data_IF_666329189974
#
_entry.id   IF_666329189974
#
_cell.length_a   1.000
_cell.length_b   1.000
_cell.length_c   1.000
_cell.angle_alpha   90.00
_cell.angle_beta   90.00
_cell.angle_gamma   90.00
#
_symmetry.space_group_name_H-M   'P 1'
#
loop_
_entity.id
_entity.type
_entity.pdbx_description
1 polymer ?
#
# COMPACT_ATOMS: atom_id res chain seq x y z
N UNK A 1 10.56 0.99 -34.30
CA UNK A 1 10.86 2.05 -33.15
C UNK A 1 10.22 2.99 -32.85
N UNK A 2 8.85 3.49 -33.18
CA UNK A 2 8.00 4.06 -32.75
C UNK A 2 7.72 3.87 -31.31
N UNK A 3 7.40 2.67 -31.53
CA UNK A 3 6.60 2.08 -30.05
C UNK A 3 7.37 2.09 -29.05
N UNK A 4 8.19 1.95 -28.93
CA UNK A 4 9.43 1.80 -28.10
C UNK A 4 9.30 3.53 -27.01
N UNK A 5 9.91 4.10 -28.35
CA UNK A 5 10.08 5.57 -27.49
C UNK A 5 8.86 5.82 -27.06
N UNK A 6 7.53 5.59 -27.46
CA UNK A 6 6.27 5.84 -26.78
C UNK A 6 5.73 5.47 -25.09
N UNK A 7 6.47 4.00 -25.41
CA UNK A 7 6.56 3.21 -24.08
C UNK A 7 7.61 3.63 -23.61
N UNK A 8 8.63 4.26 -23.73
CA UNK A 8 9.76 4.31 -22.73
C UNK A 8 9.46 6.09 -22.33
N UNK A 9 8.61 6.93 -23.26
CA UNK A 9 7.81 8.25 -22.22
C UNK A 9 6.92 8.22 -21.51
N UNK A 10 6.11 7.28 -21.33
CA UNK A 10 5.03 6.58 -20.62
C UNK A 10 5.28 6.21 -19.14
N UNK A 11 6.54 5.39 -19.66
CA UNK A 11 7.57 5.00 -18.49
C UNK A 11 7.90 6.31 -17.45
N UNK A 12 8.85 7.13 -18.20
CA UNK A 12 9.48 8.28 -17.68
C UNK A 12 8.24 9.24 -16.86
N UNK A 13 7.36 9.27 -17.12
CA UNK A 13 6.17 10.18 -17.37
C UNK A 13 5.35 9.97 -15.89
N UNK A 14 5.05 8.19 -16.02
CA UNK A 14 4.47 7.07 -15.17
C UNK A 14 5.42 7.59 -13.63
N UNK A 15 6.52 7.23 -13.76
CA UNK A 15 7.95 7.29 -12.80
C UNK A 15 7.82 8.58 -12.16
N UNK A 16 8.17 9.17 -12.91
CA UNK A 16 8.31 10.93 -12.56
C UNK A 16 6.88 11.43 -11.40
N UNK A 17 5.41 10.93 -11.12
CA UNK A 17 4.67 11.37 -10.97
C UNK A 17 4.74 10.09 -10.00
N UNK A 18 5.35 9.29 -9.46
CA UNK A 18 4.69 8.54 -8.37
C UNK A 18 5.98 8.97 -7.66
N UNK A 19 7.61 9.80 -8.25
CA UNK A 19 8.61 10.19 -7.35
C UNK A 19 8.29 11.48 -6.79
N UNK A 20 7.28 12.52 -7.48
CA UNK A 20 6.81 13.01 -6.78
C UNK A 20 5.39 13.17 -5.80
N UNK A 21 4.88 12.31 -6.26
CA UNK A 21 3.94 12.34 -4.86
C UNK A 21 5.05 11.80 -3.27
N UNK A 22 5.95 11.02 -3.76
CA UNK A 22 6.73 10.66 -2.73
C UNK A 22 7.16 11.45 -1.78
N UNK A 23 7.80 12.39 -3.43
CA UNK A 23 8.54 14.12 -2.57
C UNK A 23 7.81 14.71 -1.77
N UNK A 24 6.81 15.12 -3.11
CA UNK A 24 5.52 15.80 -1.72
C UNK A 24 5.15 15.22 -0.46
N UNK A 25 4.92 13.46 -0.76
CA UNK A 25 4.67 12.99 0.91
C UNK A 25 6.25 13.10 2.22
N UNK A 26 7.39 13.54 1.61
CA UNK A 26 8.04 13.99 2.34
C UNK A 26 8.38 14.88 2.55
N UNK A 27 7.72 16.27 2.32
CA UNK A 27 7.38 17.96 2.39
C UNK A 27 6.98 17.17 3.61
N UNK A 28 5.41 17.10 3.45
CA UNK A 28 4.45 16.88 4.47
C UNK A 28 4.95 16.37 5.26
N UNK A 29 5.75 15.24 5.36
CA UNK A 29 6.30 14.76 6.95
C UNK A 29 7.12 14.96 7.58
N UNK A 30 7.72 16.32 6.57
CA UNK A 30 8.89 17.14 7.03
C UNK A 30 8.24 18.72 8.29
N UNK A 31 7.38 18.91 7.71
CA UNK A 31 6.34 19.98 8.60
C UNK A 31 5.08 19.25 9.60
N UNK A 32 4.60 17.85 9.45
CA UNK A 32 3.89 16.97 10.36
C UNK A 32 4.62 16.03 11.18
N UNK A 33 5.14 16.45 12.16
CA UNK A 33 5.76 15.39 12.72
C UNK A 33 5.36 14.80 13.37
N UNK A 34 4.30 14.01 13.00
CA UNK A 34 3.50 12.79 13.17
C UNK A 34 4.57 11.47 12.62
N UNK A 35 4.64 10.74 13.62
CA UNK A 35 5.64 9.54 13.29
C UNK A 35 5.42 8.10 12.32
N UNK A 36 4.67 8.74 11.19
CA UNK A 36 4.07 8.11 9.76
C UNK A 36 4.98 8.35 9.10
N UNK A 37 5.70 7.36 8.54
CA UNK A 37 6.33 7.64 7.33
C UNK A 37 6.13 7.96 6.08
N UNK A 38 7.17 9.05 5.35
CA UNK A 38 6.94 9.72 3.81
C UNK A 38 6.29 9.30 2.78
N UNK A 39 6.31 7.95 2.93
CA UNK A 39 5.99 7.14 1.79
C UNK A 39 4.72 7.03 1.88
N UNK A 40 3.85 6.58 3.27
CA UNK A 40 2.10 6.68 3.22
C UNK A 40 1.67 8.09 3.00
N UNK A 41 2.32 9.50 3.36
CA UNK A 41 1.92 10.44 3.16
C UNK A 41 2.00 10.43 1.34
N UNK A 42 3.04 10.46 0.76
CA UNK A 42 3.27 10.55 -0.64
C UNK A 42 1.55 9.29 -1.49
N UNK A 43 1.59 8.36 -0.43
CA UNK A 43 0.22 7.30 -1.26
C UNK A 43 -0.92 7.65 -0.79
N UNK A 44 -1.42 8.46 0.22
CA UNK A 44 -2.31 9.47 0.39
C UNK A 44 -2.49 10.19 -0.60
N UNK A 45 -1.75 11.12 -0.76
CA UNK A 45 -1.61 12.40 -1.97
C UNK A 45 -1.82 12.35 -3.31
N UNK A 46 -1.28 10.78 -4.06
CA UNK A 46 -1.65 10.01 -4.60
C UNK A 46 -2.78 9.60 -4.95
N UNK A 47 -3.51 8.98 -3.70
CA UNK A 47 -4.75 8.66 -3.59
C UNK A 47 -6.14 9.53 -3.83
N UNK A 48 -5.44 10.60 -3.36
CA UNK A 48 -6.68 12.02 -3.05
C UNK A 48 -6.29 12.62 -4.33
N UNK A 49 -5.43 12.67 -5.40
CA UNK A 49 -5.31 13.07 -6.83
C UNK A 49 -5.91 12.16 -7.68
N UNK A 50 -6.16 10.97 -7.92
CA UNK A 50 -6.71 9.93 -8.43
C UNK A 50 -8.20 9.76 -8.30
N UNK A 51 -8.89 10.08 -7.06
CA UNK A 51 -10.25 10.18 -6.48
C UNK A 51 -10.62 11.59 -7.00
N UNK A 52 -10.17 12.58 -7.18
CA UNK A 52 -10.43 13.84 -7.60
C UNK A 52 -10.21 13.86 -9.26
N UNK A 53 -9.85 12.64 -9.90
CA UNK A 53 -9.22 13.09 -11.05
C UNK A 53 -8.39 13.58 -11.53
N UNK A 54 -7.81 14.28 -11.23
CA UNK A 54 -6.77 14.91 -11.53
C UNK A 54 -5.35 14.29 -12.58
N UNK A 55 -5.26 12.85 -11.75
CA UNK A 55 -4.09 11.90 -12.55
C UNK A 55 -5.24 10.83 -12.65
N UNK A 56 -5.04 10.37 -14.22
CA UNK A 56 -5.61 9.42 -14.50
C UNK A 56 -5.04 8.18 -14.12
N UNK A 57 -5.53 7.12 -13.87
CA UNK A 57 -4.87 6.12 -13.61
C UNK A 57 -4.11 5.22 -14.67
N UNK A 58 -4.06 5.22 -15.39
CA UNK A 58 -3.28 5.00 -16.47
C UNK A 58 -2.16 5.94 -17.16
N UNK A 59 -2.04 6.84 -16.31
CA UNK A 59 -0.66 7.62 -16.47
C UNK A 59 0.36 7.31 -15.45
N UNK A 60 0.23 6.69 -14.71
CA UNK A 60 0.77 5.79 -13.18
C UNK A 60 0.88 4.30 -13.63
N UNK A 61 -0.29 3.90 -13.92
CA UNK A 61 -0.07 2.23 -14.16
C UNK A 61 1.01 1.38 -15.08
N UNK A 62 1.51 2.06 -15.59
CA UNK A 62 2.74 1.26 -16.21
C UNK A 62 3.86 1.10 -15.18
N UNK A 63 4.31 2.16 -14.74
CA UNK A 63 5.42 2.45 -14.07
C UNK A 63 5.45 1.60 -13.00
N UNK A 64 4.29 1.78 -11.78
CA UNK A 64 3.56 1.09 -11.28
C UNK A 64 3.75 -0.26 -11.12
N UNK A 65 2.99 -1.37 -11.89
CA UNK A 65 2.98 -2.49 -12.41
C UNK A 65 4.17 -3.24 -12.53
N UNK A 66 5.32 -2.51 -13.20
CA UNK A 66 6.70 -2.39 -13.19
C UNK A 66 7.45 -2.43 -11.79
N UNK A 67 7.40 -1.88 -11.35
CA UNK A 67 7.84 -1.58 -10.24
C UNK A 67 7.39 -2.57 -8.97
N UNK A 68 5.98 -2.81 -9.01
CA UNK A 68 5.58 -3.84 -8.16
C UNK A 68 5.85 -5.50 -8.59
N UNK A 69 6.08 -5.62 -9.91
CA UNK A 69 6.75 -6.62 -10.65
C UNK A 69 8.06 -7.21 -10.47
N UNK A 70 9.30 -5.99 -10.23
CA UNK A 70 10.40 -6.32 -9.75
C UNK A 70 10.58 -5.98 -8.61
N UNK A 71 9.35 -6.05 -8.01
CA UNK A 71 9.98 -5.33 -6.03
C UNK A 71 10.92 -6.35 -5.53
N UNK A 72 10.77 -7.37 -5.45
CA UNK A 72 11.68 -8.32 -4.82
C UNK A 72 13.13 -8.33 -5.52
N UNK A 73 13.30 -8.03 -6.67
CA UNK A 73 14.68 -7.22 -7.05
C UNK A 73 15.21 -6.19 -6.48
N UNK A 74 14.55 -5.20 -6.31
CA UNK A 74 14.61 -4.18 -6.08
C UNK A 74 14.67 -3.80 -4.02
N UNK A 75 14.70 -4.54 -3.50
CA UNK A 75 15.31 -5.49 -1.77
C UNK A 75 16.14 -5.54 -2.46
N UNK A 76 16.84 -6.54 -3.01
CA UNK A 76 18.10 -6.89 -3.02
C UNK A 76 19.34 -5.95 -2.64
N UNK A 77 19.13 -4.91 -2.88
CA UNK A 77 20.07 -3.61 -2.63
C UNK A 77 20.16 -3.33 -1.46
N UNK A 78 18.81 -3.55 -0.53
CA UNK A 78 18.61 -2.49 0.37
C UNK A 78 18.61 -3.92 1.53
N UNK A 79 18.60 -5.27 1.23
CA UNK A 79 19.08 -6.31 2.17
C UNK A 79 20.41 -6.54 2.24
N UNK A 80 21.74 -6.08 0.88
CA UNK A 80 22.90 -6.06 1.25
C UNK A 80 23.46 -5.34 2.00
N UNK A 81 22.75 -3.73 1.82
CA UNK A 81 23.55 -3.00 3.09
C UNK A 81 23.17 -2.96 4.43
N UNK A 82 21.94 -4.26 4.69
CA UNK A 82 21.76 -4.52 6.08
C UNK A 82 22.64 -5.46 6.94
N UNK A 83 23.20 -6.24 5.50
CA UNK A 83 24.38 -7.61 5.76
C UNK A 83 25.66 -7.11 6.80
N UNK A 84 26.12 -5.25 6.11
CA UNK A 84 27.30 -4.99 7.46
C UNK A 84 27.04 -4.63 8.23
N UNK A 85 25.75 -4.73 8.61
CA UNK A 85 25.21 -5.10 10.20
C UNK A 85 25.03 -6.48 11.11
N UNK A 86 25.24 -7.59 10.08
CA UNK A 86 24.79 -8.45 10.62
C UNK A 86 25.38 -9.12 12.21
N UNK A 87 26.15 -8.91 12.45
CA UNK A 87 27.09 -9.23 13.90
C UNK A 87 25.86 -8.33 14.99
N UNK A 88 25.58 -7.23 14.81
CA UNK A 88 24.90 -6.94 15.97
C UNK A 88 23.03 -7.04 15.82
N UNK A 89 22.50 -7.53 14.60
CA UNK A 89 21.16 -7.99 14.16
C UNK A 89 21.36 -9.45 14.77
N UNK A 90 22.25 -10.26 15.16
CA UNK A 90 22.64 -11.44 15.72
C UNK A 90 22.64 -11.65 17.10
N UNK A 91 23.08 -10.46 17.56
CA UNK A 91 23.32 -10.00 19.04
C UNK A 91 21.85 -9.51 19.67
N UNK A 92 21.11 -8.60 19.03
CA UNK A 92 19.81 -8.59 19.00
C UNK A 92 18.83 -9.08 18.60
N UNK A 93 18.82 -10.30 18.19
CA UNK A 93 17.50 -10.86 17.08
C UNK A 93 16.50 -11.12 17.78
N UNK A 94 16.88 -11.81 19.14
CA UNK A 94 15.60 -12.04 19.95
C UNK A 94 14.94 -10.75 20.29
N UNK A 95 15.70 -9.45 21.00
CA UNK A 95 14.89 -8.44 20.84
C UNK A 95 14.16 -7.88 19.55
N UNK A 96 14.65 -7.48 18.47
CA UNK A 96 13.64 -7.46 17.28
C UNK A 96 13.03 -8.52 16.96
N UNK A 97 12.94 -9.48 16.87
CA UNK A 97 12.39 -10.28 16.43
C UNK A 97 10.97 -10.82 17.45
N UNK A 98 10.81 -11.10 18.48
CA UNK A 98 9.92 -11.44 19.55
C UNK A 98 8.67 -10.40 19.59
N UNK A 99 9.48 -8.97 19.96
CA UNK A 99 8.22 -8.48 19.77
C UNK A 99 7.45 -8.28 18.62
N UNK A 100 8.16 -7.83 17.34
CA UNK A 100 7.43 -7.97 16.25
C UNK A 100 6.81 -8.85 15.61
N UNK A 101 6.96 -10.07 16.12
CA UNK A 101 6.09 -11.16 16.17
C UNK A 101 4.42 -11.06 16.81
N UNK A 102 4.98 -10.96 17.89
CA UNK A 102 3.96 -11.41 18.84
C UNK A 102 2.87 -10.06 18.76
N UNK A 103 3.63 -8.32 18.42
CA UNK A 103 2.88 -7.58 18.11
C UNK A 103 1.62 -7.58 16.72
N UNK A 104 2.43 -7.98 15.92
CA UNK A 104 1.44 -8.60 14.55
C UNK A 104 0.51 -8.85 14.58
N UNK A 105 0.85 -10.29 15.71
CA UNK A 105 0.18 -11.40 15.85
C UNK A 105 -0.93 -10.99 16.74
N UNK A 106 -0.70 -10.01 17.70
CA UNK A 106 -1.93 -9.50 18.41
C UNK A 106 -2.69 -8.41 17.93
N UNK A 107 -1.80 -7.58 16.97
CA UNK A 107 -2.72 -6.87 16.19
C UNK A 107 -3.57 -7.23 15.04
N UNK A 108 -3.15 -8.20 14.19
CA UNK A 108 -3.89 -8.77 13.70
C UNK A 108 -5.60 -9.88 13.91
N UNK A 109 -5.16 -9.94 15.58
CA UNK A 109 -6.08 -10.45 16.11
C UNK A 109 -7.12 -9.91 16.60
N UNK A 110 -6.65 -8.53 17.54
CA UNK A 110 -7.56 -7.76 17.41
C UNK A 110 -7.96 -6.90 16.67
N UNK A 111 -7.54 -6.67 15.54
CA UNK A 111 -8.19 -5.93 14.13
C UNK A 111 -9.29 -6.89 13.66
N UNK A 112 -8.82 -8.16 13.42
CA UNK A 112 -9.94 -8.93 12.83
C UNK A 112 -11.10 -9.08 13.99
N UNK A 113 -11.16 -8.93 15.40
CA UNK A 113 -12.34 -9.01 16.39
C UNK A 113 -13.17 -8.11 16.17
N UNK A 114 -12.13 -7.08 16.25
CA UNK A 114 -12.53 -5.66 16.50
C UNK A 114 -13.49 -4.86 15.37
N UNK A 115 -12.86 -5.42 13.58
CA UNK A 115 -13.83 -5.65 12.41
C UNK A 115 -15.26 -6.78 12.64
N UNK A 116 -14.74 -7.62 12.77
CA UNK A 116 -16.04 -8.50 13.30
C UNK A 116 -16.94 -7.50 14.25
N UNK A 117 -16.63 -7.05 15.03
CA UNK A 117 -17.54 -6.67 16.22
C UNK A 117 -18.24 -5.58 15.59
N UNK A 118 -16.99 -4.27 15.17
CA UNK A 118 -17.90 -3.58 14.05
C UNK A 118 -19.09 -3.61 13.30
N UNK A 119 -18.49 -4.46 12.48
CA UNK A 119 -19.31 -4.97 10.86
C UNK A 119 -20.60 -5.36 11.41
N UNK A 120 -20.91 -6.63 12.82
CA UNK A 120 -21.80 -7.01 13.39
C UNK A 120 -22.37 -6.15 13.67
N UNK A 121 -22.52 -4.73 14.73
CA UNK A 121 -23.30 -3.86 14.17
C UNK A 121 -23.57 -3.10 13.48
N UNK A 122 -22.82 -2.89 12.82
CA UNK A 122 -23.36 -2.09 10.97
C UNK A 122 -23.41 -2.91 9.95
N UNK A 123 -24.82 -3.34 9.99
CA UNK A 123 -25.87 -3.04 8.62
C UNK A 123 -25.56 -3.53 7.70
N UNK A 124 -24.63 -5.03 7.65
CA UNK A 124 -24.64 -6.11 5.85
C UNK A 124 -26.03 -7.00 6.01
N UNK A 125 -26.34 -7.34 7.14
CA UNK A 125 -27.54 -8.29 7.29
C UNK A 125 -28.69 -7.90 6.66
N UNK A 126 -28.98 -6.46 6.27
CA UNK A 126 -30.18 -6.30 5.47
C UNK A 126 -29.74 -6.30 4.13
N UNK A 127 -29.17 -5.75 3.43
CA UNK A 127 -28.28 -5.95 2.21
C UNK A 127 -28.61 -7.06 2.02
N UNK A 128 -27.74 -8.00 2.71
CA UNK A 128 -27.53 -9.41 2.31
C UNK A 128 -29.20 -10.78 2.12
N UNK A 129 -30.00 -10.05 3.01
CA UNK A 129 -31.77 -10.71 3.19
C UNK A 129 -31.99 -9.62 1.68
N UNK A 130 -31.93 -8.37 1.30
CA UNK A 130 -32.19 -7.76 0.22
C UNK A 130 -31.93 -8.59 -1.14
N UNK A 131 -30.63 -9.16 -1.20
CA UNK A 131 -30.03 -9.65 -2.24
C UNK A 131 -30.97 -11.28 -2.29
N UNK A 132 -30.94 -11.45 -0.91
CA UNK A 132 -31.53 -12.89 -1.18
C UNK A 132 -33.09 -13.42 -1.44
N UNK A 133 -33.57 -12.11 -0.71
CA UNK A 133 -34.94 -11.71 -1.82
C UNK A 133 -35.43 -11.28 -2.86
N UNK A 134 -34.75 -10.54 -3.44
CA UNK A 134 -34.63 -10.22 -5.04
C UNK A 134 -34.29 -11.98 -5.57
N UNK A 135 -33.48 -12.42 -5.38
CA UNK A 135 -33.24 -13.83 -5.67
C UNK A 135 -34.19 -14.80 -5.77
N UNK A 136 -34.90 -14.77 -4.86
CA UNK A 136 -36.08 -15.55 -4.48
C UNK A 136 -37.22 -15.58 -5.11
N UNK A 137 -37.74 -13.88 -5.71
CA UNK A 137 -38.71 -13.52 -6.58
C UNK A 137 -38.14 -13.28 -7.92
N UNK A 138 -37.22 -13.37 -8.62
CA UNK A 138 -36.53 -14.03 -9.73
C UNK A 138 -36.74 -15.15 -10.28
N UNK A 139 -36.62 -16.31 -9.64
CA UNK A 139 -36.91 -17.83 -9.80
C UNK A 139 -38.28 -17.86 -9.29
N UNK A 140 -39.43 -17.14 -9.22
CA UNK A 140 -40.42 -18.10 -9.35
C UNK A 140 -41.46 -16.77 -10.35
#
# INVERSE_FOLDING_TARGET
>A
MENIAKMLFDLCRSLAILFLMLFLGECISGFIRIGVPASIWGLLLLFICLVVRIIKLHWIEFSAKLLIRYMAVLFIPVSVGIIKYSDLLMSEAKALLIPNIVSTCITLVVIGFLSDYIFSRSSFKHLRKKVLKRQAKNNV
#
